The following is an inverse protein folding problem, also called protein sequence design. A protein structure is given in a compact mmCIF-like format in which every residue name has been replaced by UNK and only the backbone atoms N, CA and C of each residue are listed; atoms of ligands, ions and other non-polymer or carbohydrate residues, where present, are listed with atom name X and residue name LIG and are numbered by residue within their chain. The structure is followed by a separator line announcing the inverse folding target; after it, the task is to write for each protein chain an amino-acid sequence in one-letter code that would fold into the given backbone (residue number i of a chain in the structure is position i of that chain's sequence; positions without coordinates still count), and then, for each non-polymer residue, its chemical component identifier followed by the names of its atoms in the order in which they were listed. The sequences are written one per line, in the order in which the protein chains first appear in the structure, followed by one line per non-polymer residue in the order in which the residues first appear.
data_IF_936938200051
#
_entry.id   IF_936938200051
#
_cell.length_a   1.000
_cell.length_b   1.000
_cell.length_c   1.000
_cell.angle_alpha   90.00
_cell.angle_beta   90.00
_cell.angle_gamma   90.00
#
_symmetry.space_group_name_H-M   'P 1'
#
loop_
_entity.id
_entity.type
_entity.pdbx_description
1 polymer ?
#
# COMPACT_ATOMS: atom_id res chain seq x y z
N UNK A 1 10.66 -1.46 -1.02
CA UNK A 1 9.99 -0.46 -0.49
C UNK A 1 9.35 0.04 0.81
N UNK A 2 8.23 -0.33 1.30
CA UNK A 2 8.55 -0.04 2.88
C UNK A 2 9.52 0.54 3.84
N UNK A 3 10.83 -0.34 3.76
CA UNK A 3 11.81 0.56 4.10
C UNK A 3 12.69 1.64 3.58
N UNK A 4 12.22 1.82 2.28
CA UNK A 4 12.60 3.21 1.88
C UNK A 4 11.71 4.37 2.19
N UNK A 5 10.68 3.96 2.80
CA UNK A 5 9.53 5.17 2.84
C UNK A 5 10.08 5.96 4.39
N UNK A 6 10.49 4.96 5.31
CA UNK A 6 11.34 5.78 6.27
C UNK A 6 12.65 6.51 6.33
N UNK A 7 13.20 5.51 5.90
CA UNK A 7 14.53 6.51 5.46
C UNK A 7 14.34 7.94 3.95
N UNK A 8 13.33 8.07 3.51
CA UNK A 8 13.42 9.15 2.52
C UNK A 8 13.07 10.63 3.59
N UNK A 9 11.90 10.06 4.43
CA UNK A 9 11.27 10.99 5.58
C UNK A 9 12.37 11.03 6.45
N UNK A 10 13.30 10.46 7.17
CA UNK A 10 14.13 10.45 7.86
C UNK A 10 15.61 11.23 8.02
N UNK A 11 15.83 11.25 6.11
CA UNK A 11 16.32 12.25 5.57
C UNK A 11 16.20 13.84 5.33
N UNK A 12 15.09 14.08 6.30
CA UNK A 12 14.23 15.45 5.71
C UNK A 12 13.29 15.51 4.67
N UNK A 13 13.78 14.71 3.61
CA UNK A 13 12.96 15.01 2.16
C UNK A 13 11.64 15.17 2.22
N UNK A 14 10.60 15.76 2.01
CA UNK A 14 9.06 15.58 2.41
C UNK A 14 7.75 15.61 0.83
N UNK A 15 7.94 14.57 0.56
CA UNK A 15 6.94 13.92 -0.66
C UNK A 15 6.33 14.36 -0.08
N UNK A 16 5.56 15.09 -1.37
CA UNK A 16 3.84 15.36 -1.37
C UNK A 16 2.99 14.52 -1.25
N UNK A 17 3.59 13.29 -1.74
CA UNK A 17 2.93 11.91 -1.96
C UNK A 17 4.08 11.16 -2.06
N UNK A 18 3.45 9.87 -1.13
CA UNK A 18 4.72 8.81 -1.07
C UNK A 18 3.49 7.50 -0.84
N UNK A 19 3.26 6.81 -1.86
CA UNK A 19 1.89 5.72 -2.32
C UNK A 19 2.99 4.49 -2.76
N UNK A 20 2.41 3.73 -1.82
CA UNK A 20 3.02 1.82 -1.34
C UNK A 20 1.99 1.02 -2.79
N UNK A 21 2.20 0.33 -3.30
CA UNK A 21 1.55 -0.53 -4.43
C UNK A 21 2.16 -2.11 -4.17
N UNK A 22 1.39 -2.61 -3.82
CA UNK A 22 1.70 -4.41 -4.07
C UNK A 22 1.79 -4.54 -5.44
N UNK A 23 3.08 -5.52 -6.64
CA UNK A 23 2.88 -5.96 -7.43
C UNK A 23 1.49 -6.62 -8.09
N UNK A 24 0.94 -7.11 -7.37
CA UNK A 24 -0.69 -7.67 -7.63
C UNK A 24 -1.73 -6.76 -7.84
N UNK A 25 -1.34 -5.80 -6.96
CA UNK A 25 -2.41 -4.60 -7.14
C UNK A 25 -1.94 -3.91 -8.55
N UNK A 26 -0.92 -3.75 -9.07
CA UNK A 26 -0.45 -3.30 -10.52
C UNK A 26 -0.76 -4.11 -11.80
N UNK A 27 -0.72 -5.56 -11.20
CA UNK A 27 -1.31 -6.81 -12.15
C UNK A 27 -3.01 -6.52 -12.23
N UNK A 28 -3.64 -6.40 -11.35
CA UNK A 28 -5.08 -5.75 -11.21
C UNK A 28 -5.18 -5.20 -12.33
N UNK A 29 -4.91 -3.94 -12.20
CA UNK A 29 -4.87 -2.69 -12.79
C UNK A 29 -4.95 -3.04 -14.68
N UNK A 30 -3.35 -3.68 -14.79
CA UNK A 30 -3.52 -4.13 -16.14
C UNK A 30 -4.58 -5.15 -16.63
N UNK A 31 -4.50 -6.51 -16.06
CA UNK A 31 -5.06 -7.43 -16.15
C UNK A 31 -6.64 -6.79 -16.39
N UNK A 32 -7.55 -6.14 -16.14
CA UNK A 32 -8.67 -5.76 -16.18
C UNK A 32 -9.14 -4.40 -16.97
N UNK A 33 -7.58 -3.88 -17.14
CA UNK A 33 -7.28 -2.88 -18.38
C UNK A 33 -8.19 -1.29 -17.52
N UNK A 34 -8.10 -1.35 -16.69
CA UNK A 34 -8.07 0.31 -16.05
C UNK A 34 -7.39 1.18 -16.23
N UNK A 35 -5.98 0.89 -16.50
CA UNK A 35 -5.02 2.00 -17.02
C UNK A 35 -3.94 1.27 -17.90
N UNK A 36 -3.20 1.72 -18.48
CA UNK A 36 -2.35 1.40 -19.57
C UNK A 36 -0.93 1.30 -18.51
N UNK A 37 -0.23 0.77 -18.35
CA UNK A 37 0.82 0.60 -17.46
C UNK A 37 1.44 1.50 -18.30
N UNK A 38 2.75 2.55 -17.74
CA UNK A 38 3.58 3.42 -18.56
C UNK A 38 5.14 2.69 -18.45
N UNK A 39 5.14 1.86 -17.37
CA UNK A 39 6.42 0.57 -17.57
C UNK A 39 5.99 -0.55 -17.47
N UNK A 40 6.88 -1.36 -17.72
CA UNK A 40 7.40 -3.02 -17.60
C UNK A 40 6.97 -3.58 -16.26
N UNK A 41 5.91 -4.58 -15.98
CA UNK A 41 6.26 -5.14 -14.63
C UNK A 41 7.64 -6.10 -14.86
N UNK A 42 8.64 -5.84 -14.02
CA UNK A 42 9.72 -6.74 -13.97
C UNK A 42 9.38 -8.24 -12.73
N UNK A 43 9.93 -9.26 -13.64
CA UNK A 43 9.55 -10.54 -12.81
C UNK A 43 9.95 -10.86 -11.18
N UNK A 44 11.40 -10.34 -10.86
CA UNK A 44 11.62 -9.62 -9.55
C UNK A 44 11.10 -8.42 -8.74
N UNK A 45 10.46 -7.41 -9.83
CA UNK A 45 9.48 -6.53 -8.66
C UNK A 45 8.25 -7.27 -7.93
N UNK A 46 8.49 -7.05 -6.46
CA UNK A 46 7.68 -7.04 -5.45
C UNK A 46 6.65 -6.18 -5.36
N UNK A 47 7.02 -4.71 -5.52
CA UNK A 47 6.11 -3.75 -5.19
C UNK A 47 6.56 -2.31 -5.63
N UNK A 48 6.00 -1.32 -6.08
CA UNK A 48 6.07 -0.40 -6.40
C UNK A 48 6.31 1.20 -5.48
N UNK A 49 7.02 2.11 -5.57
CA UNK A 49 6.95 3.10 -4.72
C UNK A 49 6.04 4.11 -5.86
N UNK A 50 5.28 5.42 -6.00
CA UNK A 50 4.98 6.48 -6.16
C UNK A 50 5.52 7.28 -5.70
N UNK A 51 6.15 8.30 -5.83
CA UNK A 51 6.52 9.28 -4.96
C UNK A 51 6.79 10.78 -5.42
N UNK A 52 6.14 11.47 -5.24
CA UNK A 52 5.54 12.98 -5.79
C UNK A 52 6.26 13.77 -5.09
N UNK A 53 7.10 14.94 -5.43
CA UNK A 53 7.66 16.35 -5.42
C UNK A 53 6.99 17.18 -5.85
N UNK A 54 6.64 18.18 -4.70
CA UNK A 54 6.19 19.64 -5.58
C UNK A 54 6.98 20.39 -5.15
N UNK A 55 6.98 21.65 -5.78
CA UNK A 55 7.43 22.77 -5.04
C UNK A 55 7.87 23.90 -6.50
N UNK A 56 8.01 25.10 -6.20
CA UNK A 56 8.17 26.49 -6.85
C UNK A 56 9.68 26.04 -7.98
N UNK A 57 10.20 25.24 -7.14
CA UNK A 57 11.68 25.56 -7.67
C UNK A 57 12.10 23.85 -8.28
N UNK A 58 12.75 24.35 -9.72
CA UNK A 58 12.54 22.72 -10.30
C UNK A 58 14.06 22.53 -10.04
N UNK A 59 14.74 22.86 -9.88
CA UNK A 59 16.45 22.89 -9.59
C UNK A 59 16.12 22.39 -7.91
N UNK A 60 15.53 22.49 -7.43
CA UNK A 60 15.64 22.25 -5.86
C UNK A 60 15.15 20.47 -6.01
N UNK A 61 13.62 20.63 -6.68
CA UNK A 61 12.84 19.71 -7.17
C UNK A 61 13.63 17.99 -7.60
N UNK A 62 15.21 18.73 -8.75
CA UNK A 62 15.96 17.69 -9.35
C UNK A 62 16.66 17.03 -8.27
N UNK A 63 17.55 18.14 -7.18
CA UNK A 63 18.18 17.82 -6.53
C UNK A 63 17.16 17.00 -5.03
N UNK A 64 16.64 17.01 -4.87
CA UNK A 64 15.50 15.76 -4.12
C UNK A 64 15.28 14.69 -4.28
N UNK A 65 14.69 14.72 -6.06
CA UNK A 65 15.07 13.61 -6.63
C UNK A 65 16.14 12.62 -6.60
N UNK A 66 17.33 13.19 -6.86
CA UNK A 66 18.37 12.49 -7.13
C UNK A 66 19.20 11.90 -5.63
N UNK A 67 18.48 12.99 -4.85
CA UNK A 67 19.09 12.45 -3.26
C UNK A 67 18.34 11.48 -3.15
N UNK A 68 16.64 11.11 -3.50
CA UNK A 68 15.62 9.85 -3.27
C UNK A 68 16.07 8.83 -3.77
N UNK A 69 16.83 9.09 -4.93
CA UNK A 69 17.30 7.85 -6.27
C UNK A 69 18.28 7.20 -5.38
N UNK A 70 19.62 7.57 -4.83
CA UNK A 70 20.79 7.85 -4.09
C UNK A 70 20.26 6.75 -3.14
N UNK A 71 19.17 7.19 -2.10
CA UNK A 71 18.94 6.85 -0.82
C UNK A 71 18.22 5.01 -1.22
N UNK A 72 17.54 4.93 -1.99
CA UNK A 72 16.82 3.93 -2.90
C UNK A 72 17.74 2.80 -3.54
N UNK A 73 19.30 3.41 -3.73
CA UNK A 73 19.69 1.87 -4.74
C UNK A 73 20.24 1.00 -3.29
N UNK A 74 20.30 1.05 -2.18
CA UNK A 74 20.38 0.14 -1.13
C UNK A 74 19.58 -0.86 -1.04
N UNK A 75 18.46 -0.58 -1.64
CA UNK A 75 17.09 -1.84 -1.54
C UNK A 75 16.95 -2.91 -2.46
N UNK A 76 17.98 -3.00 -3.24
CA UNK A 76 18.21 -3.61 -4.80
C UNK A 76 16.64 -2.67 -5.54
N UNK A 77 16.26 -1.57 -5.55
CA UNK A 77 15.71 -0.81 -6.77
C UNK A 77 15.78 -1.37 -7.79
N UNK A 78 14.42 -1.44 -8.78
CA UNK A 78 14.47 -1.83 -10.28
C UNK A 78 14.75 -0.66 -10.70
N UNK A 79 14.27 -0.19 -12.23
CA UNK A 79 14.20 0.86 -12.82
C UNK A 79 13.41 2.48 -12.31
N UNK A 80 13.92 2.84 -12.13
CA UNK A 80 12.96 4.27 -11.71
C UNK A 80 12.77 5.38 -12.78
N UNK A 81 11.57 5.71 -12.99
CA UNK A 81 10.60 6.12 -13.48
C UNK A 81 10.33 7.50 -13.18
N UNK A 82 11.21 8.62 -13.97
CA UNK A 82 10.78 9.77 -13.81
C UNK A 82 10.05 10.95 -14.66
N UNK A 83 8.69 11.20 -14.15
CA UNK A 83 7.38 11.82 -14.87
C UNK A 83 7.49 13.09 -14.44
N UNK A 84 8.70 14.48 -15.59
CA UNK A 84 8.54 15.67 -15.49
C UNK A 84 7.63 16.64 -16.14
N UNK A 85 6.62 15.88 -16.79
CA UNK A 85 5.50 16.73 -17.68
C UNK A 85 4.27 16.34 -16.87
N UNK A 86 2.80 16.54 -17.42
CA UNK A 86 1.70 16.56 -16.11
C UNK A 86 1.28 15.01 -17.25
N UNK A 87 1.33 15.40 -18.63
CA UNK A 87 0.99 13.54 -19.18
C UNK A 87 1.62 12.46 -18.29
N UNK A 88 2.65 12.64 -18.37
CA UNK A 88 3.08 11.05 -17.80
C UNK A 88 2.79 10.93 -16.25
N UNK A 89 2.93 12.18 -15.48
CA UNK A 89 2.28 12.15 -14.34
C UNK A 89 0.96 11.72 -13.79
N UNK A 90 -0.16 11.96 -14.86
CA UNK A 90 -1.58 11.48 -14.93
C UNK A 90 -1.41 10.01 -15.20
N UNK A 91 -1.01 9.40 -16.10
CA UNK A 91 -0.43 7.90 -16.44
C UNK A 91 -0.09 7.19 -15.21
N UNK A 92 0.59 7.69 -14.26
CA UNK A 92 1.01 6.80 -13.38
C UNK A 92 -0.03 7.15 -12.37
N UNK A 93 -0.55 8.09 -11.71
CA UNK A 93 -1.04 8.34 -11.21
C UNK A 93 -2.72 7.51 -10.97
N UNK A 94 -2.80 7.29 -12.56
CA UNK A 94 -4.35 6.72 -13.04
C UNK A 94 -4.06 5.21 -12.59
N UNK A 95 -3.05 4.66 -12.84
CA UNK A 95 -2.62 3.62 -12.31
C UNK A 95 -3.09 3.32 -10.58
N UNK A 96 -2.26 4.25 -10.02
CA UNK A 96 -2.58 4.40 -8.13
C UNK A 96 -3.96 4.08 -8.16
N UNK A 97 -4.77 5.43 -8.70
CA UNK A 97 -6.22 5.55 -8.47
C UNK A 97 -6.87 4.58 -8.77
N UNK A 98 -6.30 3.39 -9.81
CA UNK A 98 -7.28 2.30 -10.26
C UNK A 98 -7.73 0.79 -10.08
N UNK A 99 -6.51 1.18 -8.84
CA UNK A 99 -6.33 -0.19 -7.64
C UNK A 99 -7.81 -0.79 -6.89
N UNK A 100 -8.30 0.61 -6.44
CA UNK A 100 -9.42 0.28 -6.14
C UNK A 100 -10.68 -0.28 -7.02
N UNK A 101 -10.83 0.23 -7.94
CA UNK A 101 -11.67 -0.24 -8.61
C UNK A 101 -11.36 -1.66 -9.51
N UNK A 102 -10.21 -1.76 -9.48
CA UNK A 102 -9.57 -3.34 -10.27
C UNK A 102 -9.25 -3.96 -9.60
N UNK A 103 -9.22 -4.08 -7.39
CA UNK A 103 -9.70 -4.89 -7.14
C UNK A 103 -11.02 -5.54 -6.59
N UNK A 104 -12.19 -4.63 -6.71
CA UNK A 104 -13.65 -4.56 -6.62
C UNK A 104 -13.80 -5.27 -7.76
N UNK A 105 -13.80 -5.23 -9.07
CA UNK A 105 -13.91 -6.19 -10.07
C UNK A 105 -13.38 -7.27 -10.36
N UNK A 106 -12.14 -7.80 -9.49
CA UNK A 106 -11.90 -8.81 -9.44
C UNK A 106 -12.52 -9.62 -8.50
N UNK A 107 -12.96 -9.49 -7.47
CA UNK A 107 -13.21 -10.01 -6.32
C UNK A 107 -14.50 -9.24 -5.45
N UNK A 108 -15.29 -10.42 -4.34
CA UNK A 108 -15.40 -9.50 -3.57
C UNK A 108 -14.22 -9.44 -2.34
N UNK A 109 -13.87 -8.18 -1.85
CA UNK A 109 -13.45 -8.03 -1.00
C UNK A 109 -13.81 -7.48 0.70
N UNK A 110 -13.18 -7.42 1.68
CA UNK A 110 -12.90 -6.77 2.85
C UNK A 110 -11.90 -5.99 2.77
N UNK A 111 -12.09 -4.64 2.98
CA UNK A 111 -10.88 -3.59 2.84
C UNK A 111 -10.79 -3.74 4.64
N UNK A 112 -9.67 -3.22 5.16
CA UNK A 112 -9.17 -3.10 6.54
C UNK A 112 -7.98 -1.65 6.16
N UNK A 113 -8.63 -0.40 7.08
CA UNK A 113 -7.73 0.70 7.08
C UNK A 113 -7.35 0.89 7.96
N UNK A 114 -5.68 0.43 7.81
CA UNK A 114 -4.71 0.24 9.47
C UNK A 114 -3.56 1.86 8.97
N UNK A 115 -3.14 1.80 9.97
CA UNK A 115 -2.18 2.94 10.29
C UNK A 115 -0.93 2.80 11.03
N UNK A 116 0.23 2.70 11.01
CA UNK A 116 1.27 2.15 12.01
C UNK A 116 2.32 3.35 11.60
N UNK A 117 2.99 3.23 12.60
CA UNK A 117 4.81 4.72 12.25
C UNK A 117 4.84 3.52 11.03
N UNK A 118 5.79 4.80 9.84
CA UNK A 118 6.00 4.37 8.95
C UNK A 118 7.24 3.63 9.03
N UNK A 119 8.37 3.23 10.14
CA UNK A 119 9.51 2.39 10.84
C UNK A 119 8.26 0.71 11.01
N UNK A 120 7.18 0.69 10.57
CA UNK A 120 7.13 -0.64 11.17
C UNK A 120 5.66 -1.24 10.07
N UNK A 121 5.75 -0.41 8.97
CA UNK A 121 5.39 -0.69 7.64
C UNK A 121 5.46 -1.98 7.13
N UNK A 122 7.17 -2.64 7.08
CA UNK A 122 7.41 -3.64 6.88
C UNK A 122 6.99 -4.61 7.84
N UNK A 123 6.75 -4.80 9.33
CA UNK A 123 6.35 -5.46 9.84
C UNK A 123 4.77 -6.02 10.14
N UNK A 124 3.78 -4.90 9.87
CA UNK A 124 2.75 -4.77 9.07
C UNK A 124 2.14 -5.74 7.71
N UNK A 125 3.07 -5.38 7.22
CA UNK A 125 2.82 -6.08 5.85
C UNK A 125 3.66 -7.59 5.55
N UNK A 126 4.33 -7.64 5.92
CA UNK A 126 4.76 -8.99 6.73
C UNK A 126 4.04 -9.82 7.67
N UNK A 127 3.11 -8.89 8.76
CA UNK A 127 1.94 -10.28 9.14
C UNK A 127 1.27 -10.06 8.75
N UNK A 128 0.10 -9.02 8.14
CA UNK A 128 -0.81 -9.28 7.42
C UNK A 128 -0.49 -10.41 5.97
N UNK A 129 0.72 -10.47 5.68
CA UNK A 129 1.02 -11.82 4.76
C UNK A 129 0.82 -13.47 5.70
N UNK A 130 1.82 -13.39 6.70
CA UNK A 130 1.63 -14.44 7.67
C UNK A 130 0.29 -14.67 7.94
N UNK A 131 -0.55 -13.59 8.49
CA UNK A 131 -1.68 -13.96 9.18
C UNK A 131 -2.78 -14.51 7.44
N UNK A 132 -2.35 -14.00 6.43
CA UNK A 132 -2.86 -14.91 5.45
C UNK A 132 -2.84 -15.72 5.35
N UNK A 133 -1.83 -16.46 5.24
CA UNK A 133 -1.46 -17.98 5.13
C UNK A 133 -1.71 -18.74 5.79
N UNK A 134 -2.03 -18.06 7.19
CA UNK A 134 -2.30 -19.05 8.26
C UNK A 134 -3.76 -19.40 8.01
N UNK A 135 -4.54 -18.44 7.70
CA UNK A 135 -6.49 -18.23 7.46
C UNK A 135 -6.58 -18.31 6.17
N UNK A 136 -5.73 -18.93 5.21
CA UNK A 136 -5.60 -19.30 3.83
C UNK A 136 -6.71 -18.38 2.85
N UNK A 137 -6.24 -17.18 3.46
CA UNK A 137 -6.87 -16.11 2.40
C UNK A 137 -5.95 -15.41 1.75
N UNK A 138 -6.09 -14.24 0.41
CA UNK A 138 -4.85 -13.73 0.12
C UNK A 138 -5.55 -12.12 -0.03
N UNK A 139 -4.68 -11.43 -0.04
CA UNK A 139 -4.57 -10.13 0.47
C UNK A 139 -3.78 -9.12 -0.83
N UNK A 140 -4.08 -7.68 -0.66
CA UNK A 140 -3.63 -7.46 -1.72
C UNK A 140 -3.37 -6.07 -1.06
N UNK A 141 -2.36 -5.40 -0.84
CA UNK A 141 -2.11 -4.29 -0.52
C UNK A 141 -1.51 -3.12 -0.51
N UNK A 142 -1.83 -2.12 -0.55
CA UNK A 142 -1.46 -0.33 -1.12
C UNK A 142 -2.08 0.71 -0.27
N UNK A 143 -1.23 1.71 0.10
CA UNK A 143 -1.90 2.55 0.55
C UNK A 143 -0.67 3.70 0.70
N UNK A 144 -1.23 4.92 1.10
CA UNK A 144 -0.70 6.39 1.76
C UNK A 144 0.73 5.69 2.83
N UNK A 145 1.84 5.50 2.06
CA UNK A 145 3.41 4.99 2.81
C UNK A 145 3.65 6.12 3.77
N UNK A 146 3.57 7.54 2.84
CA UNK A 146 4.33 8.63 4.21
C UNK A 146 3.31 8.66 4.90
N UNK A 147 1.76 8.69 5.23
CA UNK A 147 1.46 8.56 6.90
C UNK A 147 1.50 7.30 7.25
N UNK A 148 1.78 6.65 6.83
CA UNK A 148 2.00 5.12 7.48
C UNK A 148 0.38 4.17 7.72
N UNK A 149 -0.30 4.69 6.55
CA UNK A 149 -1.55 4.06 6.02
C UNK A 149 -1.13 2.76 5.13
N UNK A 150 -2.08 1.72 5.39
CA UNK A 150 -1.83 0.41 4.85
C UNK A 150 -3.25 0.06 4.26
N UNK A 151 -4.00 -0.23 3.45
CA UNK A 151 -5.56 -0.58 2.51
C UNK A 151 -5.36 -1.80 2.58
N UNK A 152 -5.43 -3.17 3.77
CA UNK A 152 -5.23 -4.22 3.24
C UNK A 152 -6.99 -4.81 2.84
N UNK A 153 -6.49 -5.66 1.74
CA UNK A 153 -7.81 -5.80 0.70
C UNK A 153 -7.65 -7.16 0.80
N UNK A 154 -8.81 -7.99 1.47
CA UNK A 154 -8.94 -9.44 1.40
C UNK A 154 -9.62 -10.19 0.93
N UNK A 155 -9.09 -10.70 -0.20
CA UNK A 155 -9.98 -11.12 -1.33
C UNK A 155 -10.84 -12.55 -0.92
N UNK A 156 -12.15 -12.18 -1.06
CA UNK A 156 -13.21 -13.83 -1.02
C UNK A 156 -12.19 -14.97 -1.78
N UNK A 157 -11.52 -15.16 -3.04
CA UNK A 157 -11.21 -15.76 -3.61
C UNK A 157 -10.57 -17.22 -3.02
N UNK A 158 -11.61 -18.54 -3.37
CA UNK A 158 -11.57 -19.41 -2.99
C UNK A 158 -11.67 -20.24 -1.70
N UNK A 159 -12.16 -18.61 -1.34
CA UNK A 159 -12.94 -19.35 0.48
C UNK A 159 -14.35 -19.77 0.15
N UNK A 160 -14.60 -20.84 0.83
CA UNK A 160 -16.14 -20.99 1.30
C UNK A 160 -17.10 -20.07 2.01
N UNK A 161 -18.19 -19.95 2.39
CA UNK A 161 -19.09 -18.92 2.81
C UNK A 161 -18.51 -18.99 4.59
N UNK A 162 -18.08 -20.27 4.87
CA UNK A 162 -17.90 -20.46 6.30
C UNK A 162 -16.67 -19.72 6.39
N UNK A 163 -15.29 -19.78 5.79
CA UNK A 163 -14.22 -18.89 5.84
C UNK A 163 -14.66 -17.36 5.52
N UNK A 164 -15.20 -17.53 5.02
CA UNK A 164 -15.75 -15.91 4.86
C UNK A 164 -15.93 -15.25 5.82
N UNK A 165 -17.13 -15.59 6.34
CA UNK A 165 -18.58 -15.19 7.00
C UNK A 165 -17.92 -15.33 9.11
N UNK A 166 -17.32 -16.24 8.80
CA UNK A 166 -16.85 -16.40 10.39
C UNK A 166 -15.74 -16.55 10.60
N UNK A 167 -14.53 -17.31 9.70
CA UNK A 167 -13.29 -17.92 10.24
C UNK A 167 -12.37 -16.24 10.03
N UNK A 168 -12.75 -15.51 9.07
CA UNK A 168 -12.09 -14.38 8.48
C UNK A 168 -11.91 -13.13 9.64
N UNK A 169 -13.18 -13.17 10.60
CA UNK A 169 -12.85 -12.31 11.43
C UNK A 169 -12.55 -12.62 12.73
N UNK A 170 -11.97 -13.43 12.87
CA UNK A 170 -10.30 -13.83 13.54
C UNK A 170 -9.41 -13.27 13.18
N UNK A 171 -9.16 -13.75 11.85
CA UNK A 171 -8.28 -12.99 11.12
C UNK A 171 -8.11 -11.22 10.75
N UNK A 172 -8.92 -11.20 11.20
CA UNK A 172 -8.89 -9.33 11.21
C UNK A 172 -8.85 -8.81 12.27
N UNK A 173 -9.17 -9.62 13.13
CA UNK A 173 -8.97 -9.56 14.34
C UNK A 173 -7.14 -9.48 15.29
N UNK A 174 -6.62 -9.87 14.40
CA UNK A 174 -5.29 -10.47 14.34
C UNK A 174 -4.36 -9.57 13.31
N UNK A 175 -5.01 -8.73 12.93
CA UNK A 175 -4.46 -7.65 12.02
C UNK A 175 -4.48 -6.67 12.65
N UNK A 176 -5.69 -6.68 12.98
CA UNK A 176 -5.90 -4.75 14.12
C UNK A 176 -5.16 -5.07 15.06
N UNK A 177 -5.24 -6.48 16.13
CA UNK A 177 -4.49 -6.44 17.29
C UNK A 177 -2.89 -6.37 16.73
N UNK A 178 -2.04 -6.58 15.70
CA UNK A 178 -0.28 -6.24 15.37
C UNK A 178 -0.73 -5.02 14.94
N UNK A 179 -1.23 -4.64 14.04
CA UNK A 179 -1.29 -3.17 14.37
C UNK A 179 -1.28 -2.16 15.29
N UNK A 180 -2.18 -2.34 16.26
CA UNK A 180 -1.83 -1.86 17.76
C UNK A 180 -0.93 -1.96 18.37
N UNK A 181 -0.34 -3.24 18.22
CA UNK A 181 1.13 -3.96 19.27
C UNK A 181 2.47 -2.80 17.97
N UNK A 182 1.88 -2.47 16.98
CA UNK A 182 3.07 -2.02 16.67
C UNK A 182 3.13 -0.44 16.56
N UNK A 183 2.32 0.08 17.46
CA UNK A 183 1.68 1.48 17.73
C UNK A 183 1.11 2.32 16.49
N UNK A 184 -0.21 1.77 16.25
CA UNK A 184 -1.00 2.26 15.26
C UNK A 184 -2.42 1.60 15.81
N UNK A 185 -3.25 2.25 14.88
CA UNK A 185 -4.33 2.59 14.73
C UNK A 185 -5.09 1.76 14.29
N UNK A 186 -6.88 1.12 14.63
CA UNK A 186 -7.51 0.15 13.61
C UNK A 186 -8.20 0.85 12.04
N UNK A 187 -8.38 2.24 12.25
CA UNK A 187 -8.78 2.99 11.02
C UNK A 187 -7.77 4.16 11.16
N UNK A 188 -7.53 4.51 9.62
CA UNK A 188 -6.54 5.41 9.18
C UNK A 188 -7.66 6.72 8.39
N UNK A 189 -8.36 6.20 7.41
CA UNK A 189 -9.03 7.66 6.83
C UNK A 189 -10.70 7.54 7.13
N UNK A 190 -11.00 5.67 6.97
CA UNK A 190 -12.32 5.51 6.58
C UNK A 190 -13.23 5.76 7.95
N UNK A 191 -12.60 5.82 8.91
CA UNK A 191 -13.61 5.36 10.44
C UNK A 191 -13.85 4.28 10.56
N UNK A 192 -14.34 3.82 12.02
CA UNK A 192 -14.48 2.69 11.94
C UNK A 192 -15.97 2.24 11.94
N UNK A 193 -16.95 3.32 11.51
CA UNK A 193 -18.32 2.75 11.14
C UNK A 193 -19.23 1.74 11.84
N UNK A 194 -19.86 1.14 11.01
CA UNK A 194 -20.53 -0.20 11.91
C UNK A 194 -19.58 -1.09 11.42
N UNK A 195 -19.39 -1.92 10.61
CA UNK A 195 -18.57 -3.39 10.33
C UNK A 195 -17.37 -3.54 11.22
N UNK A 196 -16.67 -2.28 11.93
CA UNK A 196 -15.48 -2.47 12.49
C UNK A 196 -15.61 -1.90 13.92
N UNK A 197 -17.03 -1.57 14.03
CA UNK A 197 -17.72 -1.61 15.29
C UNK A 197 -17.00 -2.68 16.68
N UNK A 198 -17.31 -3.90 16.19
CA UNK A 198 -16.95 -5.25 16.76
C UNK A 198 -15.52 -5.37 17.47
N UNK A 199 -14.38 -4.34 16.94
CA UNK A 199 -12.93 -4.01 17.04
C UNK A 199 -12.69 -2.85 17.90
N UNK A 200 -13.48 -2.16 18.15
CA UNK A 200 -13.61 -1.05 18.71
C UNK A 200 -12.58 -0.99 20.30
N UNK A 201 -12.97 -2.02 21.06
CA UNK A 201 -12.10 -2.51 22.41
C UNK A 201 -10.61 -3.02 21.75
N UNK A 202 -10.19 -2.77 20.73
CA UNK A 202 -8.47 -2.82 20.17
C UNK A 202 -7.91 -1.54 20.25
N UNK A 203 -8.71 -0.07 20.36
CA UNK A 203 -8.33 0.86 19.94
C UNK A 203 -8.50 1.83 21.52
N UNK A 204 -8.40 1.04 23.06
CA UNK A 204 -9.14 1.94 23.80
C UNK A 204 -7.51 2.00 25.08
#
# INVERSE_FOLDING_TARGET
ACRAVSDIMCNGILPSSLEFMEKDAVLFVRDQNYADLPFKIEEKTESYLLIELDGSNKEQLFNEAEKIYTLIQKYACGKVIVADNKTEQERIWKVRRSIGLAVKAFSVYKEEDTVVPRANLVKLLEGVKLIGATYNFKSICYGHAGDGNLHVNILKDGLTHYQWDVVLNKAIREIFELCVKLGGTISGEHGIGFIQKKFIDLDS
#
